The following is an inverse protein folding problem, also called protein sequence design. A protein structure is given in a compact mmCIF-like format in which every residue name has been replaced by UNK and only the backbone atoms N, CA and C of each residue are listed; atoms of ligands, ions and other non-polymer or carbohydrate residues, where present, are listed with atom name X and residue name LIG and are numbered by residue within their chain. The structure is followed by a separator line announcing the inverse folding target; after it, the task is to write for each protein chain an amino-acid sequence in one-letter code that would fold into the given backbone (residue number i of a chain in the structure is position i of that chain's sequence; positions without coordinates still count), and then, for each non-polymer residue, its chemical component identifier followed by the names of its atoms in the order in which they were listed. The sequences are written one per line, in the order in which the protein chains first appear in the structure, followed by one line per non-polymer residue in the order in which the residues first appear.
data_IF_584950706810
#
_entry.id   IF_584950706810
#
_cell.length_a   1.000
_cell.length_b   1.000
_cell.length_c   1.000
_cell.angle_alpha   90.00
_cell.angle_beta   90.00
_cell.angle_gamma   90.00
#
_symmetry.space_group_name_H-M   'P 1'
#
loop_
_entity.id
_entity.type
_entity.pdbx_description
1 polymer ?
#
# COMPACT_ATOMS: atom_id res chain seq x y z
N UNK A 1 -20.75 27.86 12.49
CA UNK A 1 -21.73 28.82 11.81
C UNK A 1 -22.19 28.42 10.65
N UNK A 2 -22.26 27.70 9.72
CA UNK A 2 -22.31 27.39 8.35
C UNK A 2 -23.33 26.46 7.93
N UNK A 3 -24.84 26.88 8.30
CA UNK A 3 -26.10 25.97 7.98
C UNK A 3 -26.39 25.30 6.71
N UNK A 4 -25.69 25.54 5.87
CA UNK A 4 -25.59 24.79 4.22
C UNK A 4 -24.66 23.79 4.49
N UNK A 5 -23.56 23.73 5.50
CA UNK A 5 -22.52 22.72 5.30
C UNK A 5 -22.89 21.46 5.01
N UNK A 6 -23.89 20.58 5.02
CA UNK A 6 -24.99 19.51 3.95
C UNK A 6 -25.44 19.78 2.70
N UNK A 7 -24.70 20.42 2.46
CA UNK A 7 -25.10 20.50 0.64
C UNK A 7 -24.00 21.00 0.02
N UNK A 8 -22.70 20.69 0.71
CA UNK A 8 -21.71 20.81 0.21
C UNK A 8 -20.63 22.15 0.93
N UNK A 9 -19.25 21.50 1.15
CA UNK A 9 -18.91 22.68 1.61
C UNK A 9 -16.77 22.11 1.26
N UNK A 10 -16.61 23.02 0.31
CA UNK A 10 -14.66 22.96 -0.30
C UNK A 10 -14.14 23.24 0.93
N UNK A 11 -13.41 22.60 1.63
CA UNK A 11 -12.67 23.12 2.67
C UNK A 11 -11.02 23.80 1.72
N UNK A 12 -10.56 24.83 2.34
CA UNK A 12 -9.49 25.32 1.88
C UNK A 12 -8.13 24.55 2.74
N UNK A 13 -7.12 23.46 2.07
CA UNK A 13 -6.41 23.32 2.82
C UNK A 13 -5.20 24.05 3.55
N UNK A 14 -4.95 25.11 3.59
CA UNK A 14 -4.00 26.23 4.08
C UNK A 14 -5.02 26.55 5.22
N UNK A 15 -6.28 26.72 5.29
CA UNK A 15 -7.12 27.53 6.18
C UNK A 15 -8.25 26.73 6.92
N UNK A 16 -8.41 25.53 6.38
CA UNK A 16 -9.97 24.97 7.29
C UNK A 16 -9.43 23.93 7.67
N UNK A 17 -7.83 23.30 7.50
CA UNK A 17 -7.13 21.84 8.10
C UNK A 17 -6.25 22.44 9.43
N UNK A 18 -6.35 23.66 9.59
CA UNK A 18 -5.06 23.98 10.49
C UNK A 18 -5.34 23.52 12.06
N UNK A 19 -4.72 22.54 12.02
CA UNK A 19 -4.73 21.79 13.71
C UNK A 19 -4.71 23.13 15.01
N UNK A 20 -5.41 22.25 15.88
CA UNK A 20 -5.53 23.27 17.29
C UNK A 20 -4.61 22.59 18.23
N UNK A 21 -3.81 22.70 18.62
CA UNK A 21 -2.12 22.39 19.94
C UNK A 21 -2.72 22.53 21.24
N UNK A 22 -2.65 24.08 21.32
CA UNK A 22 -3.28 24.29 23.03
C UNK A 22 -3.52 25.55 23.10
N UNK A 23 -4.55 26.03 23.86
CA UNK A 23 -5.18 27.52 24.19
C UNK A 23 -4.31 28.69 24.17
N UNK A 24 -4.11 29.73 23.61
CA UNK A 24 -3.49 30.84 23.63
C UNK A 24 -2.85 31.11 25.43
N UNK A 25 -1.53 31.48 25.69
CA UNK A 25 -1.26 32.11 27.23
C UNK A 25 -0.14 32.60 26.93
N UNK A 26 0.10 33.18 27.98
CA UNK A 26 1.70 34.49 28.01
C UNK A 26 2.88 33.12 28.02
N UNK A 27 2.92 32.11 28.76
CA UNK A 27 3.80 31.29 28.20
C UNK A 27 4.25 30.30 27.16
N UNK A 28 3.63 30.54 26.20
CA UNK A 28 3.34 29.88 24.55
C UNK A 28 4.22 31.06 23.66
N UNK A 29 5.30 31.83 24.00
CA UNK A 29 5.66 32.58 23.03
C UNK A 29 6.73 31.98 22.60
N UNK A 30 7.83 31.02 22.79
CA UNK A 30 8.65 30.31 22.23
C UNK A 30 8.37 28.70 22.02
N UNK A 31 8.90 28.32 20.44
CA UNK A 31 8.67 27.21 20.14
C UNK A 31 8.35 26.07 20.56
N UNK A 32 6.72 25.99 21.22
CA UNK A 32 6.17 25.01 21.62
C UNK A 32 6.62 23.43 21.00
N UNK A 33 6.55 23.71 19.47
CA UNK A 33 6.59 22.10 19.21
C UNK A 33 7.70 21.56 19.34
N UNK A 34 8.99 22.13 19.47
CA UNK A 34 10.16 21.81 19.29
C UNK A 34 10.09 21.45 21.28
N UNK A 35 9.93 22.30 21.97
CA UNK A 35 9.95 22.25 23.44
C UNK A 35 9.22 20.92 23.97
N UNK A 36 8.14 20.59 23.10
CA UNK A 36 7.49 18.98 23.26
C UNK A 36 8.23 18.32 22.75
N UNK A 37 8.58 18.28 21.75
CA UNK A 37 9.19 17.32 21.22
C UNK A 37 10.77 16.79 21.71
N UNK A 38 11.20 17.77 22.35
CA UNK A 38 13.11 17.72 23.09
C UNK A 38 12.57 16.87 24.50
N UNK A 39 10.95 17.27 25.13
CA UNK A 39 10.95 17.18 26.27
C UNK A 39 10.41 15.23 26.07
N UNK A 40 9.74 15.03 25.20
CA UNK A 40 9.17 13.41 24.88
C UNK A 40 10.89 12.66 24.54
N UNK A 41 11.87 13.34 23.90
CA UNK A 41 13.04 12.45 23.06
C UNK A 41 14.04 12.96 24.66
N UNK A 42 13.64 13.43 25.57
CA UNK A 42 14.49 13.66 26.67
C UNK A 42 15.69 14.69 26.30
N UNK A 43 16.31 15.33 25.74
CA UNK A 43 17.00 15.85 25.05
C UNK A 43 16.90 17.70 24.99
N UNK A 44 18.01 18.80 24.80
CA UNK A 44 17.63 19.94 24.75
C UNK A 44 17.02 20.38 23.68
N UNK A 45 16.19 21.25 23.22
CA UNK A 45 15.29 21.62 21.97
C UNK A 45 16.48 22.26 20.96
N UNK A 46 18.29 22.62 21.70
CA UNK A 46 18.60 23.12 20.31
C UNK A 46 19.53 22.36 19.89
N UNK A 47 19.47 20.60 20.43
CA UNK A 47 20.03 19.66 20.20
C UNK A 47 19.15 19.45 19.14
N UNK A 48 17.82 19.79 18.52
CA UNK A 48 16.87 19.23 17.18
C UNK A 48 17.54 20.22 16.21
N UNK A 49 17.92 19.75 15.21
CA UNK A 49 18.68 20.51 14.09
C UNK A 49 17.41 20.24 12.94
N UNK A 50 16.72 19.44 12.55
CA UNK A 50 15.42 19.44 12.14
C UNK A 50 13.91 18.55 12.37
N UNK A 51 12.50 18.49 12.07
CA UNK A 51 11.88 17.30 12.36
C UNK A 51 11.04 17.41 10.51
N UNK A 52 10.49 16.30 10.38
CA UNK A 52 9.58 15.63 9.97
C UNK A 52 8.55 15.01 10.63
N UNK A 53 7.36 15.61 10.75
CA UNK A 53 6.01 15.26 11.63
C UNK A 53 5.07 15.26 10.49
N UNK A 54 4.04 13.93 11.53
CA UNK A 54 2.60 13.74 10.55
C UNK A 54 1.64 13.45 11.44
N UNK A 55 0.65 14.60 11.10
CA UNK A 55 -0.42 14.35 11.90
C UNK A 55 -1.29 13.00 11.89
N UNK A 56 -2.10 11.92 12.72
CA UNK A 56 -2.30 10.93 12.17
C UNK A 56 -3.64 10.89 12.78
N UNK A 57 -4.67 9.99 12.70
CA UNK A 57 -5.82 8.95 13.64
C UNK A 57 -5.21 8.32 14.85
N UNK A 58 -4.91 8.29 15.93
CA UNK A 58 -4.49 8.11 17.68
C UNK A 58 -5.59 6.75 17.67
N UNK A 59 -6.93 7.03 17.22
CA UNK A 59 -7.65 5.72 17.63
C UNK A 59 -7.16 4.36 16.99
N UNK A 60 -7.34 3.25 17.71
CA UNK A 60 -6.96 1.71 17.94
C UNK A 60 -7.73 1.34 16.50
N UNK A 61 -6.81 0.67 15.79
CA UNK A 61 -7.45 -0.04 14.99
C UNK A 61 -8.57 -1.51 15.47
N UNK A 62 -9.85 -1.64 15.18
CA UNK A 62 -10.72 -2.62 16.04
C UNK A 62 -11.63 -3.28 14.50
N UNK A 63 -11.86 -4.46 15.43
CA UNK A 63 -12.71 -5.21 14.27
C UNK A 63 -14.19 -4.48 14.37
N UNK A 64 -14.54 -4.67 13.85
CA UNK A 64 -16.39 -4.18 13.37
C UNK A 64 -16.94 -5.88 12.59
N UNK A 65 -18.44 -4.65 12.64
CA UNK A 65 -19.37 -5.77 12.25
C UNK A 65 -20.11 -6.51 13.31
N UNK A 66 -21.35 -7.25 12.77
CA UNK A 66 -22.08 -8.04 13.43
C UNK A 66 -21.36 -9.35 14.09
N UNK A 67 -20.45 -9.46 13.26
CA UNK A 67 -19.27 -10.91 13.34
C UNK A 67 -18.20 -10.31 13.62
N UNK A 68 -17.79 -9.25 13.75
CA UNK A 68 -16.70 -8.68 13.80
C UNK A 68 -15.60 -9.46 12.42
N UNK A 69 -16.68 -9.10 11.53
CA UNK A 69 -16.27 -9.63 10.03
C UNK A 69 -14.80 -8.73 9.37
N UNK A 70 -14.71 -7.25 9.93
CA UNK A 70 -14.43 -6.45 9.17
C UNK A 70 -13.07 -5.81 9.86
N UNK A 71 -11.79 -4.98 9.36
CA UNK A 71 -11.24 -4.75 10.05
C UNK A 71 -11.03 -2.87 9.81
N UNK A 72 -11.86 -1.66 11.18
CA UNK A 72 -11.41 -0.38 10.91
C UNK A 72 -10.44 -0.27 11.97
N UNK A 73 -9.66 0.85 10.24
CA UNK A 73 -8.46 1.67 10.88
C UNK A 73 -7.78 2.64 9.62
N UNK A 74 -6.90 3.37 10.10
CA UNK A 74 -6.14 4.48 9.20
C UNK A 74 -4.98 3.37 8.85
N UNK A 75 -4.92 4.17 7.85
CA UNK A 75 -3.54 3.61 7.18
C UNK A 75 -3.59 2.15 6.34
N UNK A 76 -4.64 1.53 6.34
CA UNK A 76 -4.50 -0.07 5.49
C UNK A 76 -3.69 0.09 4.02
N UNK A 77 -3.89 1.21 3.51
CA UNK A 77 -3.51 1.48 2.02
C UNK A 77 -2.24 2.51 2.61
N UNK A 78 -0.77 1.71 2.41
CA UNK A 78 -0.64 0.20 2.38
C UNK A 78 -0.16 -0.70 3.63
N UNK A 79 -0.46 -0.45 4.55
CA UNK A 79 0.06 -0.83 5.63
C UNK A 79 0.09 -2.27 5.25
N UNK A 80 -1.41 -2.77 5.05
CA UNK A 80 -1.93 -4.23 5.08
C UNK A 80 -0.84 -4.80 4.51
N UNK A 81 -0.55 -4.53 3.24
CA UNK A 81 -0.18 -5.38 2.07
C UNK A 81 1.36 -5.31 2.63
N UNK A 82 1.73 -4.43 3.21
CA UNK A 82 3.53 -4.44 4.05
C UNK A 82 3.70 -5.43 4.85
N UNK A 83 2.27 -5.59 5.73
CA UNK A 83 2.55 -6.48 6.93
C UNK A 83 1.98 -7.53 6.08
N UNK A 84 1.08 -8.15 5.25
CA UNK A 84 0.56 -9.16 5.15
C UNK A 84 2.00 -10.20 4.18
N UNK A 85 3.10 -9.33 3.54
CA UNK A 85 4.25 -9.73 2.78
C UNK A 85 5.11 -10.17 3.68
N UNK A 86 5.35 -8.54 4.57
CA UNK A 86 6.75 -9.42 5.40
C UNK A 86 6.43 -10.29 5.67
N UNK A 87 4.92 -10.85 6.60
CA UNK A 87 4.67 -11.75 7.41
C UNK A 87 4.93 -12.70 6.42
N UNK A 88 4.21 -13.38 5.50
CA UNK A 88 4.58 -14.23 4.65
C UNK A 88 6.14 -14.65 4.44
N UNK A 89 6.48 -13.50 4.16
CA UNK A 89 8.04 -13.68 3.98
C UNK A 89 8.96 -14.71 5.06
N UNK A 90 8.69 -13.88 6.23
CA UNK A 90 9.23 -14.42 7.68
C UNK A 90 8.55 -16.14 7.72
N UNK A 91 7.26 -16.09 7.57
CA UNK A 91 7.21 -17.33 8.10
C UNK A 91 7.45 -18.26 6.48
N UNK A 92 7.97 -18.13 5.50
CA UNK A 92 8.01 -19.05 4.62
C UNK A 92 9.75 -19.36 4.69
N UNK A 93 9.78 -20.65 3.90
CA UNK A 93 10.91 -21.05 3.78
C UNK A 93 11.97 -20.90 2.69
N UNK A 94 12.66 -20.32 2.45
CA UNK A 94 13.31 -20.07 0.91
C UNK A 94 13.75 -20.89 0.07
N UNK A 95 13.06 -21.15 -1.16
CA UNK A 95 13.68 -22.00 -2.15
C UNK A 95 15.03 -20.91 -3.44
N UNK A 96 14.64 -19.61 -2.45
CA UNK A 96 15.66 -18.69 -3.81
C UNK A 96 15.69 -17.49 -2.58
N UNK A 97 16.40 -16.26 -3.65
CA UNK A 97 16.37 -15.44 -3.20
C UNK A 97 15.36 -14.61 -3.07
N UNK A 98 14.43 -14.35 -1.83
CA UNK A 98 13.21 -14.13 -1.86
C UNK A 98 13.57 -12.29 -1.25
N UNK A 99 12.72 -11.48 -1.70
CA UNK A 99 13.35 -10.06 -1.38
C UNK A 99 11.30 -9.20 -1.30
N UNK A 100 11.46 -8.60 -0.06
CA UNK A 100 10.31 -7.44 0.02
C UNK A 100 10.94 -6.20 0.08
N UNK A 101 10.41 -5.69 -0.27
CA UNK A 101 10.13 -3.94 -0.86
C UNK A 101 9.44 -3.45 0.09
N UNK A 102 9.25 -2.56 1.30
CA UNK A 102 8.77 -1.49 1.00
C UNK A 102 8.98 -0.06 0.54
N UNK A 103 8.21 0.83 -0.28
CA UNK A 103 8.77 1.71 -0.80
C UNK A 103 7.99 3.43 -0.07
N UNK A 104 8.50 4.12 0.32
CA UNK A 104 7.81 5.28 0.52
C UNK A 104 7.03 6.23 -1.19
N UNK A 105 6.84 7.51 -0.45
CA UNK A 105 6.07 8.73 -1.61
C UNK A 105 5.47 8.10 -2.69
N UNK A 106 4.63 6.65 -2.36
CA UNK A 106 4.17 6.01 -3.78
C UNK A 106 2.63 6.84 -3.42
N UNK A 107 2.11 7.60 -2.56
CA UNK A 107 0.88 8.67 -2.62
C UNK A 107 1.67 9.86 -3.26
N UNK A 108 2.71 10.22 -3.85
CA UNK A 108 3.09 11.42 -3.93
C UNK A 108 3.42 11.34 -5.32
N UNK A 109 3.91 9.95 -6.21
CA UNK A 109 4.19 10.03 -7.31
C UNK A 109 5.14 9.25 -7.32
N UNK A 110 6.13 8.21 -6.04
CA UNK A 110 7.20 7.58 -5.97
C UNK A 110 8.59 7.96 -6.91
N UNK A 111 9.14 9.74 -7.24
CA UNK A 111 9.87 9.75 -7.77
C UNK A 111 10.70 10.17 -6.85
N UNK A 112 11.48 10.08 -5.91
CA UNK A 112 12.06 9.93 -4.61
C UNK A 112 13.35 8.97 -4.45
N UNK A 113 14.40 9.25 -3.82
CA UNK A 113 15.21 8.10 -3.21
C UNK A 113 14.61 6.85 -2.83
N UNK A 114 13.87 7.27 -2.04
CA UNK A 114 13.31 5.94 -1.56
C UNK A 114 11.81 4.96 -1.90
N UNK A 115 11.26 6.24 -2.86
CA UNK A 115 9.80 5.67 -4.02
C UNK A 115 10.21 4.78 -4.70
N UNK A 116 9.59 4.27 -5.72
CA UNK A 116 9.67 2.26 -6.60
C UNK A 116 10.36 3.42 -7.72
N UNK A 117 10.02 4.94 -7.76
CA UNK A 117 10.80 5.39 -9.11
C UNK A 117 12.52 5.87 -8.89
N UNK A 118 12.98 4.87 -8.15
CA UNK A 118 14.34 4.37 -7.58
C UNK A 118 15.32 3.52 -7.92
N UNK A 119 16.02 2.95 -9.32
CA UNK A 119 16.95 2.60 -9.92
C UNK A 119 17.47 1.52 -8.23
N UNK A 120 17.42 1.75 -7.14
CA UNK A 120 17.99 1.37 -6.00
C UNK A 120 17.55 -0.53 -5.73
N UNK A 121 16.43 -0.91 -5.91
CA UNK A 121 16.43 -2.14 -6.42
C UNK A 121 16.98 -3.02 -7.05
N UNK A 122 16.95 -2.44 -8.42
CA UNK A 122 17.97 -3.02 -9.44
C UNK A 122 19.69 -2.98 -9.15
N UNK A 123 20.30 -1.93 -8.44
CA UNK A 123 21.32 -1.96 -7.44
C UNK A 123 21.74 -2.85 -6.70
N UNK A 124 20.51 -2.98 -5.92
CA UNK A 124 20.55 -4.21 -4.88
C UNK A 124 20.43 -5.57 -5.00
N UNK A 125 20.00 -5.86 -6.12
CA UNK A 125 19.70 -7.22 -6.52
C UNK A 125 21.28 -7.67 -7.39
N UNK A 126 21.97 -6.20 -8.39
CA UNK A 126 22.92 -6.83 -8.59
C UNK A 126 24.11 -6.75 -7.77
N UNK A 127 24.12 -5.90 -6.45
CA UNK A 127 25.27 -6.15 -5.65
C UNK A 127 25.11 -7.55 -4.98
N UNK A 128 24.02 -7.79 -4.38
CA UNK A 128 23.57 -9.41 -4.05
C UNK A 128 24.00 -10.70 -5.29
N UNK A 129 23.93 -10.29 -6.42
CA UNK A 129 24.74 -11.15 -7.72
C UNK A 129 26.03 -11.29 -7.38
N UNK A 130 26.67 -10.15 -7.71
CA UNK A 130 27.96 -10.33 -7.43
C UNK A 130 28.85 -10.44 -6.27
N UNK A 131 28.03 -10.48 -5.24
CA UNK A 131 28.45 -11.13 -3.68
C UNK A 131 28.44 -12.64 -3.79
N UNK A 132 27.72 -13.00 -4.40
CA UNK A 132 27.28 -14.27 -5.30
C UNK A 132 28.13 -14.90 -6.16
N UNK A 133 29.06 -14.21 -6.72
CA UNK A 133 30.06 -14.50 -7.88
C UNK A 133 29.25 -14.63 -9.16
N UNK A 134 28.15 -14.18 -9.17
CA UNK A 134 27.27 -14.22 -10.65
C UNK A 134 28.21 -13.03 -11.06
N UNK A 135 27.83 -13.01 -12.81
CA UNK A 135 28.85 -12.39 -13.84
C UNK A 135 27.51 -11.64 -14.31
N UNK A 136 27.79 -10.52 -15.46
CA UNK A 136 26.30 -9.45 -15.70
C UNK A 136 25.74 -10.73 -16.29
N UNK A 137 25.44 -11.71 -17.33
CA UNK A 137 24.95 -12.53 -17.98
C UNK A 137 23.60 -13.20 -17.28
N UNK A 138 24.86 -13.62 -15.93
CA UNK A 138 23.81 -14.27 -14.96
C UNK A 138 22.97 -13.76 -14.13
N UNK A 139 23.13 -12.60 -13.59
CA UNK A 139 22.39 -11.31 -13.31
C UNK A 139 20.91 -11.10 -14.23
N UNK A 140 21.29 -10.66 -15.41
CA UNK A 140 19.93 -10.73 -16.43
C UNK A 140 18.95 -12.07 -16.25
N UNK A 141 19.40 -12.82 -16.67
CA UNK A 141 19.14 -14.34 -16.78
C UNK A 141 18.20 -14.47 -15.37
N UNK A 142 18.16 -13.87 -13.90
CA UNK A 142 18.15 -13.80 -13.06
C UNK A 142 16.80 -13.24 -12.64
N UNK A 143 17.01 -11.61 -13.58
CA UNK A 143 15.49 -10.88 -13.79
C UNK A 143 15.05 -11.48 -14.49
N UNK A 144 15.07 -12.17 -16.14
CA UNK A 144 14.01 -12.78 -16.93
C UNK A 144 13.74 -14.25 -16.12
N UNK A 145 13.93 -14.61 -15.37
CA UNK A 145 13.42 -15.56 -14.13
C UNK A 145 12.95 -15.07 -12.92
N UNK A 146 12.78 -14.45 -12.77
CA UNK A 146 12.24 -13.43 -11.53
C UNK A 146 11.10 -13.47 -11.68
N UNK A 147 9.96 -12.78 -10.81
CA UNK A 147 8.90 -12.59 -10.70
C UNK A 147 8.59 -11.62 -9.68
N UNK A 148 7.50 -10.59 -9.68
CA UNK A 148 7.52 -9.54 -8.41
C UNK A 148 6.02 -9.94 -8.11
N UNK A 149 5.21 -9.37 -7.31
CA UNK A 149 3.92 -8.99 -6.70
C UNK A 149 3.86 -7.75 -6.47
N UNK A 150 3.04 -6.72 -7.07
CA UNK A 150 3.23 -5.39 -6.77
C UNK A 150 2.06 -5.75 -5.63
N UNK A 151 1.98 -5.19 -4.54
CA UNK A 151 0.99 -5.60 -3.69
C UNK A 151 0.57 -4.36 -2.99
N UNK A 152 -0.58 -3.73 -3.47
CA UNK A 152 -1.54 -2.24 -3.12
C UNK A 152 -3.02 -2.69 -2.56
N UNK A 153 -3.33 -1.43 -2.49
CA UNK A 153 -4.77 -1.66 -1.56
C UNK A 153 -5.90 -1.47 -3.38
N UNK A 154 -7.06 -2.31 -3.11
CA UNK A 154 -8.56 -2.53 -3.99
C UNK A 154 -9.38 -2.18 -3.86
N UNK A 155 -9.82 -1.11 -4.53
CA UNK A 155 -11.05 -0.75 -4.02
C UNK A 155 -12.07 -2.22 -4.52
N UNK A 156 -13.23 -2.07 -3.29
CA UNK A 156 -13.82 -2.81 -2.93
C UNK A 156 -15.42 -2.06 -4.00
N UNK A 157 -16.18 -2.75 -4.38
CA UNK A 157 -17.79 -2.02 -4.97
C UNK A 157 -18.35 -1.33 -3.33
N UNK A 158 -18.92 0.17 -3.17
CA UNK A 158 -19.34 0.63 -2.45
C UNK A 158 -21.00 0.60 -2.44
N UNK A 159 -21.43 -0.45 -1.45
CA UNK A 159 -22.97 -0.73 -1.36
C UNK A 159 -24.04 0.40 -1.81
N UNK A 160 -23.35 1.85 -0.76
CA UNK A 160 -24.47 2.87 -1.31
C UNK A 160 -23.93 3.57 -2.86
N UNK A 161 -23.04 2.87 -3.54
CA UNK A 161 -22.49 3.86 -5.03
C UNK A 161 -22.05 2.83 -6.27
N UNK A 162 -22.74 1.62 -5.99
CA UNK A 162 -22.38 0.49 -6.97
C UNK A 162 -22.10 1.06 -8.41
N UNK A 163 -22.94 2.57 -9.19
CA UNK A 163 -22.31 2.46 -10.10
C UNK A 163 -21.41 3.36 -10.52
N UNK A 164 -20.66 3.28 -9.32
CA UNK A 164 -18.96 3.19 -9.81
C UNK A 164 -18.02 2.69 -9.83
N UNK A 165 -18.50 1.53 -9.57
CA UNK A 165 -17.36 0.00 -9.72
C UNK A 165 -17.76 -0.50 -11.68
N UNK A 166 -16.80 -1.45 -12.04
CA UNK A 166 -17.42 -1.97 -13.46
C UNK A 166 -18.32 -2.95 -13.17
N UNK A 167 -19.81 -2.90 -14.37
CA UNK A 167 -20.96 -4.03 -14.09
C UNK A 167 -20.00 -5.46 -13.99
N UNK A 168 -19.54 -5.59 -14.59
CA UNK A 168 -18.88 -6.83 -14.22
C UNK A 168 -17.60 -7.58 -13.35
N UNK A 169 -17.25 -6.51 -12.90
CA UNK A 169 -15.47 -6.55 -12.03
C UNK A 169 -16.47 -5.91 -10.65
N UNK A 170 -16.78 -6.37 -9.52
CA UNK A 170 -17.39 -5.60 -8.51
C UNK A 170 -16.33 -6.70 -7.22
N UNK A 171 -15.45 -6.22 -6.78
CA UNK A 171 -14.79 -6.82 -5.47
C UNK A 171 -15.05 -6.71 -4.66
N UNK A 172 -15.58 -7.41 -3.40
CA UNK A 172 -16.43 -7.29 -2.01
C UNK A 172 -14.96 -7.55 -1.12
N UNK A 173 -15.71 -7.02 0.44
CA UNK A 173 -14.66 -7.37 1.03
C UNK A 173 -14.83 -8.84 2.00
N UNK A 174 -13.59 -9.76 2.52
CA UNK A 174 -13.81 -10.90 2.33
C UNK A 174 -13.38 -11.66 1.58
N UNK A 175 -13.16 -11.29 0.32
CA UNK A 175 -13.98 -11.97 -1.08
C UNK A 175 -12.47 -12.53 -1.44
N UNK A 176 -11.11 -12.15 -0.66
CA UNK A 176 -10.16 -13.01 -1.18
C UNK A 176 -9.33 -11.84 -2.02
N UNK A 177 -7.95 -11.79 -2.19
CA UNK A 177 -6.95 -11.58 -3.46
C UNK A 177 -7.80 -10.89 -4.32
N UNK A 178 -7.40 -9.41 -4.83
CA UNK A 178 -8.39 -8.82 -6.46
C UNK A 178 -7.05 -8.83 -6.73
N UNK A 179 -7.07 -9.52 -8.07
CA UNK A 179 -5.99 -8.99 -9.10
C UNK A 179 -6.54 -7.56 -10.25
N UNK A 180 -5.95 -6.61 -10.32
CA UNK A 180 -5.96 -5.15 -10.70
C UNK A 180 -5.52 -5.66 -12.40
N UNK A 181 -6.37 -5.31 -13.13
CA UNK A 181 -6.22 -4.97 -14.22
C UNK A 181 -6.90 -3.78 -15.14
N UNK A 182 -5.75 -3.29 -15.93
CA UNK A 182 -5.84 -1.82 -16.77
C UNK A 182 -4.91 -2.08 -18.09
N UNK A 183 -5.83 -2.11 -18.98
CA UNK A 183 -5.36 -2.27 -20.54
C UNK A 183 -4.74 -1.01 -20.79
N UNK A 184 -4.86 0.08 -20.25
CA UNK A 184 -3.98 1.17 -20.03
C UNK A 184 -2.58 1.23 -19.28
N UNK A 185 -2.31 0.14 -18.71
CA UNK A 185 -1.07 0.11 -18.03
C UNK A 185 -0.56 0.41 -16.83
N UNK A 186 -1.75 0.83 -16.28
CA UNK A 186 -1.97 1.54 -14.74
C UNK A 186 -1.48 0.60 -14.09
N UNK A 187 -1.75 -0.49 -14.02
CA UNK A 187 -1.32 -2.01 -13.99
C UNK A 187 -0.78 -2.71 -14.15
N UNK A 188 0.48 -3.44 -14.18
CA UNK A 188 0.95 -4.72 -14.54
C UNK A 188 0.98 -5.82 -14.90
N UNK A 189 -0.51 -6.00 -14.96
CA UNK A 189 -1.19 -7.48 -15.19
C UNK A 189 -1.58 -7.83 -16.22
N UNK A 190 -1.30 -9.30 -16.36
CA UNK A 190 -2.15 -9.40 -17.79
C UNK A 190 -2.16 -10.88 -17.64
N UNK A 191 -2.46 -11.72 -19.00
CA UNK A 191 -2.88 -13.37 -18.87
C UNK A 191 -2.05 -14.11 -18.10
N UNK A 192 -0.99 -13.88 -18.41
CA UNK A 192 0.39 -14.46 -17.80
C UNK A 192 0.83 -14.35 -16.33
N UNK A 193 1.02 -13.22 -15.85
CA UNK A 193 1.26 -12.74 -14.36
C UNK A 193 0.15 -12.91 -13.79
N UNK A 194 -1.40 -13.38 -14.38
CA UNK A 194 -2.31 -13.17 -13.65
C UNK A 194 -2.67 -14.91 -13.07
N UNK A 195 -2.37 -15.57 -14.75
CA UNK A 195 -2.42 -16.98 -14.16
C UNK A 195 -1.21 -17.94 -13.78
N UNK A 196 -0.09 -17.01 -12.92
CA UNK A 196 0.64 -17.29 -12.13
C UNK A 196 -0.16 -17.00 -10.44
N UNK A 197 -0.64 -15.84 -10.59
CA UNK A 197 -0.83 -15.13 -9.12
C UNK A 197 -2.77 -16.43 -8.83
N UNK A 198 -2.90 -16.96 -9.83
CA UNK A 198 -4.17 -17.60 -9.80
C UNK A 198 -3.93 -18.86 -9.46
N UNK A 199 -2.83 -19.70 -10.29
CA UNK A 199 -2.56 -20.85 -9.50
C UNK A 199 -1.83 -21.09 -8.27
N UNK A 200 -1.16 -19.91 -7.33
CA UNK A 200 -0.98 -19.49 -6.39
C UNK A 200 -2.26 -19.64 -4.98
N UNK A 201 -3.07 -18.75 -6.20
CA UNK A 201 -3.79 -18.57 -5.03
C UNK A 201 -4.78 -20.37 -5.13
N UNK A 202 -4.74 -20.77 -6.11
CA UNK A 202 -5.27 -22.55 -6.40
C UNK A 202 -4.77 -23.70 -5.21
N UNK A 203 -3.17 -23.45 -5.42
CA UNK A 203 -2.81 -23.94 -4.42
C UNK A 203 -2.17 -23.70 -2.75
N UNK A 204 -3.01 -22.31 -2.73
CA UNK A 204 -3.15 -21.69 -1.22
C UNK A 204 -4.36 -22.31 -0.82
N UNK A 205 -5.60 -22.61 -1.50
CA UNK A 205 -7.35 -22.55 -1.39
C UNK A 205 -7.64 -21.51 -0.77
N UNK A 206 -7.15 -20.10 -1.70
CA UNK A 206 -7.27 -19.03 -1.29
C UNK A 206 -8.42 -18.28 -2.21
N UNK A 207 -9.83 -17.87 -2.03
CA UNK A 207 -10.45 -17.16 -2.93
C UNK A 207 -9.76 -16.18 -3.79
N UNK A 208 -10.01 -15.77 -4.80
CA UNK A 208 -9.53 -15.00 -6.07
C UNK A 208 -11.10 -13.50 -6.34
N UNK A 209 -10.07 -12.27 -6.59
CA UNK A 209 -11.22 -11.59 -7.46
C UNK A 209 -10.73 -10.81 -8.86
N UNK A 210 -11.64 -10.27 -8.79
CA UNK A 210 -10.67 -9.87 -10.41
C UNK A 210 -11.06 -7.69 -10.08
N UNK A 211 -10.43 -7.05 -10.67
CA UNK A 211 -10.79 -5.58 -10.58
C UNK A 211 -10.64 -5.13 -12.09
N UNK A 212 -11.48 -4.27 -12.95
CA UNK A 212 -11.00 -3.14 -14.05
C UNK A 212 -12.10 -2.05 -13.53
N UNK A 213 -11.38 -0.83 -13.81
CA UNK A 213 -11.94 0.49 -14.04
C UNK A 213 -12.88 -0.08 -15.03
N UNK A 214 -14.16 1.09 -14.67
CA UNK A 214 -14.78 1.50 -15.73
C UNK A 214 -13.94 1.96 -16.77
N UNK A 215 -14.42 1.59 -18.41
CA UNK A 215 -13.94 2.68 -19.30
C UNK A 215 -14.24 4.04 -19.53
N UNK A 216 -15.05 4.71 -18.99
CA UNK A 216 -14.90 5.94 -18.76
C UNK A 216 -14.52 6.95 -18.07
N UNK A 217 -13.80 5.69 -17.44
CA UNK A 217 -13.16 6.58 -15.85
C UNK A 217 -11.63 6.40 -16.22
N UNK A 218 -10.51 7.45 -15.80
CA UNK A 218 -9.33 7.14 -15.37
C UNK A 218 -9.34 6.40 -13.91
N UNK A 219 -8.57 5.30 -14.04
CA UNK A 219 -8.55 4.89 -12.46
C UNK A 219 -7.04 5.27 -12.25
N UNK A 220 -6.85 5.06 -10.62
CA UNK A 220 -5.75 5.13 -10.56
C UNK A 220 -4.36 4.33 -11.03
N UNK A 221 -2.90 4.50 -10.57
CA UNK A 221 -1.62 3.86 -11.16
C UNK A 221 -1.47 3.11 -9.54
N UNK A 222 -0.29 2.14 -9.74
CA UNK A 222 0.76 1.54 -8.78
C UNK A 222 1.95 1.90 -9.14
N UNK A 223 2.53 1.06 -7.90
CA UNK A 223 4.27 1.41 -7.63
C UNK A 223 4.93 -0.03 -9.38
N UNK A 224 3.65 -0.66 -8.88
CA UNK A 224 3.60 -1.96 -10.61
C UNK A 224 4.62 -1.23 -12.00
N UNK A 225 3.94 -0.98 -12.44
CA UNK A 225 4.28 -0.14 -13.81
C UNK A 225 5.86 1.05 -13.62
N UNK A 226 5.56 1.69 -12.48
CA UNK A 226 6.77 2.61 -12.04
C UNK A 226 8.39 1.28 -11.99
N UNK A 227 7.95 0.54 -11.12
CA UNK A 227 9.11 -0.36 -10.72
C UNK A 227 9.35 -1.53 -12.18
N UNK A 228 8.49 -2.02 -12.68
CA UNK A 228 8.52 -2.42 -14.59
C UNK A 228 9.93 -1.20 -15.13
N UNK A 229 9.62 -0.17 -15.05
CA UNK A 229 10.30 0.39 -15.93
C UNK A 229 11.99 0.96 -15.19
N UNK A 230 12.11 0.30 -14.06
CA UNK A 230 12.94 0.98 -13.21
C UNK A 230 14.04 -0.01 -13.59
N UNK A 231 13.15 -1.95 -13.59
CA UNK A 231 13.51 -2.82 -13.83
C UNK A 231 12.81 -4.13 -14.05
N UNK A 232 13.53 -4.68 -15.24
CA UNK A 232 12.64 -5.23 -16.14
C UNK A 232 12.38 -6.88 -15.36
N UNK A 233 11.20 -7.42 -14.62
CA UNK A 233 10.72 -7.79 -14.06
C UNK A 233 9.33 -8.10 -14.21
N UNK A 234 8.96 -9.83 -14.80
CA UNK A 234 7.82 -9.41 -15.06
C UNK A 234 6.70 -8.95 -13.44
N UNK A 235 5.23 -8.78 -13.67
CA UNK A 235 4.76 -9.00 -12.76
C UNK A 235 3.69 -8.59 -12.57
N UNK A 236 2.87 -8.94 -11.40
CA UNK A 236 1.00 -8.66 -11.30
C UNK A 236 0.94 -7.96 -10.34
N UNK A 237 0.07 -7.04 -10.16
CA UNK A 237 -0.95 -5.55 -9.31
C UNK A 237 -1.94 -6.14 -8.76
N UNK A 238 -2.01 -6.85 -7.52
CA UNK A 238 -2.74 -7.32 -6.76
C UNK A 238 -3.32 -6.34 -5.28
N UNK A 239 -4.35 -7.01 -5.25
CA UNK A 239 -4.77 -6.16 -3.98
C UNK A 239 -5.62 -6.35 -2.62
N UNK A 240 -5.81 -5.56 -1.45
CA UNK A 240 -7.02 -6.05 -0.81
C UNK A 240 -7.60 -5.35 -1.30
N UNK A 241 -9.21 -5.72 -1.17
CA UNK A 241 -10.50 -4.64 -0.88
C UNK A 241 -10.73 -4.16 -0.06
N UNK A 242 -10.52 -2.74 -0.49
CA UNK A 242 -10.88 -1.64 0.87
C UNK A 242 -11.75 -0.77 0.32
N UNK A 243 -12.21 -0.20 1.32
CA UNK A 243 -13.69 0.74 1.29
C UNK A 243 -12.97 2.23 2.39
N UNK A 244 -13.42 3.20 1.22
CA UNK A 244 -12.82 4.52 2.03
C UNK A 244 -11.58 4.85 2.34
N UNK A 245 -10.84 4.33 0.69
CA UNK A 245 -9.32 4.18 0.51
C UNK A 245 -9.04 6.15 0.65
N UNK A 246 -8.26 6.10 0.96
CA UNK A 246 -7.28 7.48 1.52
C UNK A 246 -8.18 8.23 2.69
N UNK A 247 -9.17 7.46 3.21
CA UNK A 247 -9.84 8.18 4.45
C UNK A 247 -8.84 8.23 5.68
N UNK A 248 -8.67 8.71 6.87
CA UNK A 248 -8.39 8.40 8.07
C UNK A 248 -8.55 7.36 8.94
N UNK A 249 -9.55 6.86 8.72
CA UNK A 249 -10.07 5.61 8.61
C UNK A 249 -11.02 4.71 7.72
N UNK A 250 -10.26 3.67 7.77
CA UNK A 250 -10.71 2.53 6.10
C UNK A 250 -11.05 1.41 6.65
N UNK A 251 -11.45 0.66 6.04
CA UNK A 251 -12.49 -0.79 6.18
C UNK A 251 -11.83 -1.87 4.93
N UNK A 252 -11.74 -2.91 5.67
CA UNK A 252 -11.22 -3.97 4.65
C UNK A 252 -11.81 -5.69 5.69
N UNK A 253 -12.18 -6.76 4.86
CA UNK A 253 -12.26 -7.63 5.49
C UNK A 253 -11.73 -8.58 6.26
N UNK A 254 -11.80 -8.69 7.88
CA UNK A 254 -10.63 -9.74 8.26
C UNK A 254 -10.26 -10.46 8.12
N UNK A 255 -10.83 -11.29 7.47
CA UNK A 255 -10.30 -12.69 6.32
C UNK A 255 -9.25 -12.90 5.38
N UNK A 256 -9.42 -11.19 4.78
CA UNK A 256 -8.48 -11.26 3.56
C UNK A 256 -6.99 -10.69 4.34
N UNK A 257 -6.72 -10.61 5.19
CA UNK A 257 -5.09 -10.79 5.92
C UNK A 257 -4.58 -12.42 5.92
N UNK A 258 -5.56 -12.94 6.25
CA UNK A 258 -5.14 -14.54 6.34
C UNK A 258 -5.26 -14.90 4.62
N UNK A 259 -6.13 -14.47 3.96
CA UNK A 259 -5.83 -14.94 2.44
C UNK A 259 -4.25 -14.09 2.09
N UNK A 260 -4.27 -13.06 2.41
CA UNK A 260 -2.78 -12.89 1.48
C UNK A 260 -1.70 -13.29 2.39
N UNK A 261 -1.60 -13.43 3.51
CA UNK A 261 -0.46 -14.11 3.82
C UNK A 261 -0.23 -15.66 3.55
N UNK A 262 -1.44 -16.52 3.55
CA UNK A 262 -1.20 -17.87 2.85
C UNK A 262 -0.49 -17.86 1.20
N UNK A 263 -1.79 -16.71 0.51
CA UNK A 263 -1.03 -16.96 -1.34
C UNK A 263 0.26 -15.67 -0.88
N UNK A 264 0.44 -15.87 -0.22
CA UNK A 264 1.83 -14.75 -0.21
C UNK A 264 3.45 -15.79 0.13
N UNK A 265 2.68 -16.79 1.25
CA UNK A 265 3.54 -17.55 1.53
C UNK A 265 4.04 -18.82 0.25
N UNK A 266 2.63 -18.95 -0.77
CA UNK A 266 2.80 -19.78 -2.07
C UNK A 266 3.89 -19.59 -2.74
N UNK A 267 3.72 -17.79 -3.04
CA UNK A 267 5.24 -17.12 -4.03
C UNK A 267 6.10 -17.39 -3.17
N UNK A 268 6.20 -17.13 -1.64
CA UNK A 268 7.77 -17.22 -1.42
C UNK A 268 8.14 -18.92 -1.25
N UNK A 269 7.29 -19.78 -1.38
CA UNK A 269 8.13 -21.34 -1.54
C UNK A 269 8.87 -21.67 -2.65
#
# INVERSE_FOLDING_TARGET
MNREVNKGFEFNAQKHTLPLMALDSEEMKEDLLLNEMAKIKGIDSKDILDYDLYIYDTAKGELVGLKEEFISQGRQDNLFMAYTSLIALLESNASGINVFLATDNEEVGSTSYAGADSPVLGRILERVAIALGANREEYLRALENSFLISADAAHAVHPNFTEKADPTNQPILGGGPVIKYAASRSYTSDAYSAGKFIDMCTKAKVPFQTYHNRSDVKGGSTIGPISQSQIAIKSVDIGMSTLGMHSARELTGASDVAHFINVFKEFYK
#
